data_IF_305164049239
#
_entry.id   IF_305164049239
#
_cell.length_a   1.000
_cell.length_b   1.000
_cell.length_c   1.000
_cell.angle_alpha   90.00
_cell.angle_beta   90.00
_cell.angle_gamma   90.00
#
_symmetry.space_group_name_H-M   'P 1'
#
loop_
_entity.id
_entity.type
_entity.pdbx_description
1 polymer ?
#
# COMPACT_ATOMS: atom_id res chain seq x y z
N UNK A 1 20.62 -72.42 -57.93
CA UNK A 1 19.92 -71.85 -58.89
C UNK A 1 18.83 -71.30 -59.22
N UNK A 2 18.67 -70.25 -59.59
CA UNK A 2 17.31 -69.48 -60.26
C UNK A 2 17.72 -68.30 -60.43
N UNK A 3 17.02 -67.27 -61.41
CA UNK A 3 17.18 -65.77 -61.71
C UNK A 3 16.27 -65.15 -61.67
N UNK A 4 16.41 -63.75 -61.76
CA UNK A 4 15.72 -62.88 -62.30
C UNK A 4 15.76 -61.78 -61.35
N UNK A 5 16.52 -60.54 -61.68
CA UNK A 5 16.58 -59.08 -61.99
C UNK A 5 15.73 -58.58 -60.71
N UNK A 6 15.67 -56.73 -60.58
CA UNK A 6 16.88 -56.08 -59.67
C UNK A 6 16.06 -54.78 -59.27
N UNK A 7 16.60 -54.16 -58.56
CA UNK A 7 16.88 -52.52 -58.38
C UNK A 7 15.43 -52.08 -57.34
N UNK A 8 15.94 -51.20 -56.18
CA UNK A 8 15.29 -50.76 -55.64
C UNK A 8 16.42 -49.25 -54.91
N UNK A 9 17.38 -49.29 -55.49
CA UNK A 9 18.13 -47.91 -55.28
C UNK A 9 17.54 -46.71 -54.25
N UNK A 10 17.54 -46.26 -53.30
CA UNK A 10 17.06 -44.88 -52.73
C UNK A 10 18.36 -44.21 -52.08
N UNK A 11 19.29 -43.67 -53.30
CA UNK A 11 20.31 -42.85 -53.19
C UNK A 11 19.91 -41.32 -52.63
N UNK A 12 19.45 -40.90 -51.34
CA UNK A 12 19.29 -39.77 -50.88
C UNK A 12 19.82 -38.36 -52.03
N UNK A 13 19.98 -37.12 -52.34
CA UNK A 13 20.34 -36.73 -53.08
C UNK A 13 21.73 -35.78 -52.45
N UNK A 14 22.73 -35.90 -52.81
CA UNK A 14 24.03 -35.14 -52.01
C UNK A 14 23.68 -33.47 -51.92
N UNK A 15 22.94 -33.30 -52.69
CA UNK A 15 23.05 -31.85 -53.01
C UNK A 15 21.63 -30.95 -51.80
N UNK A 16 20.82 -32.08 -51.34
CA UNK A 16 19.73 -31.32 -50.59
C UNK A 16 20.11 -31.26 -49.28
N UNK A 17 21.44 -31.64 -48.68
CA UNK A 17 22.34 -31.64 -47.29
C UNK A 17 22.98 -30.25 -47.58
N UNK A 18 23.21 -29.77 -49.11
CA UNK A 18 24.09 -28.47 -49.00
C UNK A 18 23.20 -27.43 -49.02
N UNK A 19 21.99 -27.67 -49.50
CA UNK A 19 20.85 -26.69 -49.92
C UNK A 19 20.80 -26.59 -48.05
N UNK A 20 19.57 -27.47 -47.26
CA UNK A 20 19.82 -27.42 -45.81
C UNK A 20 20.73 -26.99 -45.32
N UNK A 21 22.03 -26.64 -45.09
CA UNK A 21 22.72 -26.12 -44.64
C UNK A 21 22.89 -24.65 -44.78
N UNK A 22 23.11 -24.71 -45.76
CA UNK A 22 23.12 -23.06 -46.41
C UNK A 22 21.84 -22.08 -46.31
N UNK A 23 20.71 -22.56 -46.26
CA UNK A 23 19.52 -22.01 -45.79
C UNK A 23 19.60 -22.06 -44.61
N UNK A 24 20.50 -22.85 -43.69
CA UNK A 24 20.21 -22.80 -41.89
C UNK A 24 21.37 -21.47 -42.10
N UNK A 25 22.77 -21.19 -42.29
CA UNK A 25 23.86 -20.50 -42.37
C UNK A 25 22.92 -19.30 -42.68
N UNK A 26 22.31 -19.20 -43.90
CA UNK A 26 21.51 -17.71 -44.14
C UNK A 26 20.49 -17.20 -43.13
N UNK A 27 20.06 -18.21 -42.41
CA UNK A 27 18.82 -17.79 -41.56
C UNK A 27 19.52 -17.21 -40.44
N UNK A 28 20.76 -17.92 -39.68
CA UNK A 28 21.80 -17.78 -38.57
C UNK A 28 22.50 -16.32 -38.70
N UNK A 29 22.76 -15.97 -40.44
CA UNK A 29 23.37 -14.89 -40.05
C UNK A 29 22.29 -13.43 -40.64
N UNK A 30 21.27 -13.94 -41.19
CA UNK A 30 20.32 -13.13 -41.15
C UNK A 30 19.54 -12.42 -39.78
N UNK A 31 19.19 -13.68 -38.55
CA UNK A 31 19.46 -13.75 -37.08
C UNK A 31 20.07 -12.70 -36.55
N UNK A 32 21.60 -12.95 -36.93
CA UNK A 32 22.36 -12.12 -36.33
C UNK A 32 22.65 -11.18 -36.20
N UNK A 33 22.07 -10.76 -38.16
CA UNK A 33 22.41 -8.97 -38.48
C UNK A 33 21.24 -8.44 -37.93
N UNK A 34 20.19 -8.86 -37.91
CA UNK A 34 18.92 -8.36 -36.92
C UNK A 34 18.98 -7.86 -35.39
N UNK A 35 19.71 -8.91 -34.86
CA UNK A 35 20.10 -8.56 -33.56
C UNK A 35 21.19 -7.01 -33.45
N UNK A 36 22.14 -7.57 -34.09
CA UNK A 36 23.01 -6.40 -34.11
C UNK A 36 22.46 -4.98 -34.54
N UNK A 37 21.51 -4.81 -35.39
CA UNK A 37 20.67 -3.57 -35.72
C UNK A 37 19.88 -3.41 -34.68
N UNK A 38 19.34 -4.29 -34.04
CA UNK A 38 18.54 -4.28 -32.51
C UNK A 38 19.32 -3.72 -31.66
N UNK A 39 20.43 -4.30 -31.62
CA UNK A 39 21.34 -3.58 -30.75
C UNK A 39 21.70 -2.38 -30.38
N UNK A 40 22.48 -1.74 -31.43
CA UNK A 40 22.65 -0.27 -32.46
C UNK A 40 21.44 0.11 -32.01
N UNK A 41 20.18 0.16 -32.76
CA UNK A 41 19.28 0.61 -32.02
C UNK A 41 18.82 1.25 -30.90
N UNK A 42 18.65 0.56 -29.73
CA UNK A 42 18.78 0.40 -28.61
C UNK A 42 19.65 1.28 -27.96
N UNK A 43 21.10 0.75 -28.37
CA UNK A 43 22.29 2.35 -27.92
C UNK A 43 22.03 3.33 -28.23
N UNK A 44 20.92 3.20 -29.92
CA UNK A 44 21.25 4.78 -29.88
C UNK A 44 20.17 5.54 -29.14
N UNK A 45 19.03 4.86 -28.78
CA UNK A 45 17.91 5.43 -28.48
C UNK A 45 18.15 5.71 -26.94
N UNK A 46 18.84 5.15 -26.16
CA UNK A 46 19.47 5.38 -25.00
C UNK A 46 20.52 6.39 -24.85
N UNK A 47 21.55 6.38 -26.02
CA UNK A 47 22.51 7.70 -25.93
C UNK A 47 21.53 8.95 -26.06
N UNK A 48 20.17 8.69 -27.48
CA UNK A 48 19.54 9.80 -27.47
C UNK A 48 18.33 10.43 -26.27
N UNK A 49 18.07 9.27 -25.36
CA UNK A 49 17.68 9.32 -24.02
C UNK A 49 18.15 10.17 -23.33
N UNK A 50 19.70 9.94 -23.00
CA UNK A 50 20.65 10.91 -21.98
C UNK A 50 20.97 12.07 -22.59
N UNK A 51 20.70 12.34 -23.60
CA UNK A 51 20.93 13.73 -24.11
C UNK A 51 20.26 14.59 -24.23
N UNK A 52 18.95 13.98 -24.60
CA UNK A 52 17.55 14.87 -24.08
C UNK A 52 17.24 14.68 -22.52
N UNK A 53 17.25 13.93 -21.74
CA UNK A 53 17.43 14.22 -20.53
C UNK A 53 18.12 15.46 -19.93
N UNK A 54 19.47 15.50 -20.20
CA UNK A 54 20.38 16.77 -19.98
C UNK A 54 20.07 17.64 -20.17
N UNK A 55 19.14 17.94 -20.82
CA UNK A 55 18.23 19.51 -21.61
C UNK A 55 16.85 19.70 -20.72
N UNK A 56 16.60 18.64 -20.32
CA UNK A 56 15.42 18.85 -19.41
C UNK A 56 15.27 19.31 -17.53
N UNK A 57 16.19 19.17 -17.47
CA UNK A 57 16.61 19.49 -15.86
C UNK A 57 17.27 20.85 -15.58
N UNK A 58 16.87 21.81 -16.32
CA UNK A 58 17.48 23.42 -15.71
C UNK A 58 16.32 23.92 -14.60
N UNK A 59 15.26 23.40 -14.41
CA UNK A 59 14.50 23.93 -13.55
C UNK A 59 14.25 23.03 -12.24
N UNK A 60 14.93 21.58 -12.07
CA UNK A 60 14.59 20.48 -11.13
C UNK A 60 15.65 20.60 -10.22
N UNK A 61 15.28 19.82 -8.86
CA UNK A 61 16.71 19.39 -8.03
C UNK A 61 17.46 18.54 -8.23
N UNK A 62 18.72 19.12 -8.06
CA UNK A 62 19.59 17.97 -8.21
C UNK A 62 19.24 16.20 -7.90
N UNK A 63 19.89 15.47 -8.52
CA UNK A 63 19.50 14.10 -8.45
C UNK A 63 20.54 13.12 -9.13
N UNK A 64 20.65 12.02 -8.55
CA UNK A 64 21.00 11.02 -9.99
C UNK A 64 20.38 10.59 -10.84
N UNK A 65 21.00 10.27 -11.82
CA UNK A 65 20.16 9.95 -13.44
C UNK A 65 19.92 9.31 -12.98
N UNK A 66 18.90 8.92 -13.52
CA UNK A 66 17.85 7.45 -13.92
C UNK A 66 18.56 6.77 -14.90
N UNK A 67 18.35 5.26 -14.89
CA UNK A 67 18.04 4.54 -16.03
C UNK A 67 16.55 4.86 -16.88
N UNK A 68 16.79 4.85 -18.42
CA UNK A 68 15.38 4.93 -19.05
C UNK A 68 14.21 4.01 -18.57
N UNK A 69 13.08 4.10 -18.01
CA UNK A 69 12.33 3.03 -17.80
C UNK A 69 12.41 3.15 -16.49
N UNK A 70 14.10 2.38 -15.82
CA UNK A 70 13.50 2.14 -14.30
C UNK A 70 13.30 3.37 -13.32
N UNK A 71 14.26 4.45 -13.90
CA UNK A 71 15.14 5.54 -13.19
C UNK A 71 15.82 5.00 -12.44
N UNK A 72 15.90 5.03 -11.08
CA UNK A 72 17.24 5.34 -9.82
C UNK A 72 16.47 3.58 -8.68
N UNK A 73 15.55 2.78 -9.59
CA UNK A 73 15.09 1.72 -8.68
C UNK A 73 15.76 0.41 -8.11
N UNK A 74 17.01 0.03 -9.06
CA UNK A 74 18.23 -0.84 -9.28
C UNK A 74 19.05 0.06 -7.87
N UNK A 75 19.15 1.41 -8.01
CA UNK A 75 20.65 1.83 -7.04
C UNK A 75 20.20 2.19 -6.02
N UNK A 76 18.48 2.20 -5.13
CA UNK A 76 17.53 1.97 -4.37
C UNK A 76 17.77 0.74 -3.75
N UNK A 77 17.55 -0.28 -4.73
CA UNK A 77 17.22 -1.60 -4.17
C UNK A 77 19.04 -2.25 -3.64
N UNK A 78 19.89 -1.55 -4.57
CA UNK A 78 20.86 -2.34 -3.92
C UNK A 78 21.67 -1.59 -2.97
N UNK A 79 21.03 -0.09 -2.43
CA UNK A 79 21.61 0.78 -1.39
C UNK A 79 21.64 -0.01 0.28
N UNK A 80 20.36 -0.26 0.28
CA UNK A 80 20.18 -0.77 1.63
C UNK A 80 18.31 -1.05 1.78
N UNK A 81 18.45 -2.05 2.79
CA UNK A 81 16.83 -2.25 3.04
C UNK A 81 16.50 -1.49 3.56
N UNK A 82 16.95 -0.25 4.43
CA UNK A 82 16.24 0.84 4.83
C UNK A 82 16.36 2.03 4.53
N UNK A 83 15.45 2.16 3.58
CA UNK A 83 14.91 3.75 2.37
C UNK A 83 15.74 4.60 3.07
N UNK A 84 15.47 4.76 4.65
CA UNK A 84 15.52 6.23 5.13
C UNK A 84 17.25 6.35 4.92
N UNK A 85 17.71 5.66 5.40
CA UNK A 85 19.23 5.88 5.33
C UNK A 85 19.92 5.94 4.58
N UNK A 86 19.43 5.42 3.16
CA UNK A 86 19.52 5.69 1.51
C UNK A 86 19.30 6.60 1.18
N UNK A 87 17.95 7.15 1.31
CA UNK A 87 17.93 8.90 1.16
C UNK A 87 18.74 10.02 2.01
N UNK A 88 19.28 9.50 2.98
CA UNK A 88 20.19 10.15 3.77
C UNK A 88 21.24 10.82 3.15
N UNK A 89 21.81 9.51 2.95
CA UNK A 89 23.36 9.22 2.25
C UNK A 89 23.23 10.17 0.70
N UNK A 90 21.74 9.76 0.45
CA UNK A 90 21.72 10.67 -1.13
C UNK A 90 21.66 12.15 -1.15
N UNK A 91 20.99 12.47 0.18
CA UNK A 91 20.99 14.22 0.68
C UNK A 91 22.14 14.32 0.98
N UNK A 92 22.82 13.93 1.83
CA UNK A 92 24.66 13.89 1.77
C UNK A 92 25.09 14.56 0.52
N UNK A 93 24.78 13.90 -0.50
CA UNK A 93 25.90 13.97 -1.85
C UNK A 93 25.07 15.03 -2.94
N UNK A 94 23.87 15.11 -2.63
CA UNK A 94 22.97 15.65 -3.70
C UNK A 94 22.46 16.92 -3.16
N UNK A 95 22.07 16.96 -1.68
CA UNK A 95 21.75 18.31 -1.03
C UNK A 95 20.54 18.39 0.02
N UNK A 96 19.94 19.33 0.49
CA UNK A 96 19.08 18.65 0.82
C UNK A 96 17.44 18.34 0.63
N UNK A 97 17.26 19.12 -0.66
CA UNK A 97 16.30 19.23 -1.69
C UNK A 97 16.56 18.60 -2.89
N UNK A 98 16.04 16.80 -2.98
CA UNK A 98 17.11 16.40 -4.23
C UNK A 98 16.16 15.06 -5.13
N UNK A 99 16.05 14.94 -6.47
CA UNK A 99 15.23 14.51 -7.35
C UNK A 99 15.71 12.57 -7.41
N UNK A 100 14.58 12.15 -7.40
CA UNK A 100 15.00 10.64 -8.02
C UNK A 100 13.60 10.10 -8.92
N UNK A 101 13.87 9.44 -9.57
CA UNK A 101 13.30 8.62 -10.35
C UNK A 101 12.55 7.11 -10.05
N UNK A 102 11.22 6.93 -9.53
CA UNK A 102 11.17 5.42 -9.71
C UNK A 102 10.18 5.23 -10.15
N UNK A 103 10.69 4.10 -11.12
CA UNK A 103 10.12 3.92 -12.53
C UNK A 103 9.54 5.09 -13.68
N UNK A 104 8.10 4.96 -13.61
CA UNK A 104 7.39 6.26 -14.57
C UNK A 104 7.36 7.16 -13.84
N UNK A 105 7.39 7.65 -11.95
CA UNK A 105 7.06 8.07 -11.12
C UNK A 105 8.32 9.41 -10.64
N UNK A 106 8.44 10.91 -11.07
CA UNK A 106 9.41 11.42 -10.34
C UNK A 106 8.98 11.40 -9.26
N UNK A 107 9.89 11.91 -8.27
CA UNK A 107 9.90 12.30 -6.63
C UNK A 107 10.47 13.43 -6.11
N UNK A 108 10.49 14.20 -5.42
CA UNK A 108 11.31 14.74 -4.74
C UNK A 108 11.72 14.62 -3.26
N UNK A 109 12.65 14.42 -2.93
CA UNK A 109 13.03 13.95 -1.30
C UNK A 109 13.67 15.12 -0.67
N UNK A 110 13.21 15.17 0.07
CA UNK A 110 13.37 16.49 1.39
C UNK A 110 14.17 15.98 2.44
N UNK A 111 15.22 16.44 2.91
CA UNK A 111 15.73 15.62 4.06
C UNK A 111 16.51 17.10 5.44
N UNK A 112 16.22 17.86 5.15
CA UNK A 112 16.03 19.09 5.98
C UNK A 112 14.91 19.45 6.94
N UNK A 113 14.16 19.66 8.12
CA UNK A 113 13.66 20.14 8.20
C UNK A 113 12.85 21.66 8.04
N UNK A 114 13.71 22.41 7.29
CA UNK A 114 12.79 23.77 6.75
C UNK A 114 12.32 23.29 5.92
N UNK A 115 13.00 22.73 4.68
CA UNK A 115 11.79 21.94 3.36
C UNK A 115 10.96 21.35 3.69
N UNK A 116 10.65 20.55 4.66
CA UNK A 116 10.01 19.78 5.50
C UNK A 116 8.61 20.55 5.98
N UNK A 117 9.13 21.71 6.28
CA UNK A 117 8.05 22.36 7.21
C UNK A 117 7.28 23.71 6.22
N UNK A 118 8.35 24.37 5.41
CA UNK A 118 7.68 24.79 3.97
C UNK A 118 6.60 24.04 3.52
N UNK A 119 6.93 22.40 2.68
CA UNK A 119 5.74 21.36 2.41
C UNK A 119 4.49 21.27 3.27
N UNK A 120 5.17 20.94 4.15
CA UNK A 120 3.92 20.58 5.42
C UNK A 120 3.34 21.44 6.01
N UNK A 121 3.53 22.79 5.67
CA UNK A 121 2.68 24.46 5.67
C UNK A 121 2.06 24.57 4.86
N UNK A 122 1.95 23.77 3.62
CA UNK A 122 1.39 24.56 2.19
C UNK A 122 0.15 23.65 1.72
N UNK A 123 -0.99 24.20 1.73
CA UNK A 123 -2.47 23.20 1.45
C UNK A 123 -2.14 22.79 0.00
N UNK A 124 -1.38 23.77 -0.82
CA UNK A 124 -1.18 22.63 -2.29
C UNK A 124 -0.79 21.54 -2.44
N UNK A 125 0.51 21.02 -1.01
CA UNK A 125 1.11 19.96 -1.28
C UNK A 125 0.07 18.90 -0.43
N UNK A 126 -1.14 19.19 0.05
CA UNK A 126 -1.78 18.31 0.72
C UNK A 126 -2.57 17.46 -0.41
N UNK A 127 -2.22 17.03 -1.43
CA UNK A 127 -2.95 15.95 -2.17
C UNK A 127 -2.30 14.86 -1.93
N UNK A 128 -3.12 13.64 -2.65
CA UNK A 128 -3.00 12.01 -1.84
C UNK A 128 -2.63 11.57 -3.36
N UNK A 129 -1.39 10.45 -3.64
CA UNK A 129 -1.11 9.88 -4.51
C UNK A 129 -2.50 8.32 -4.67
N UNK A 130 -3.70 9.00 -5.59
CA UNK A 130 -5.09 7.98 -5.99
C UNK A 130 -4.49 7.22 -7.24
N UNK A 131 -3.02 6.99 -7.59
CA UNK A 131 -2.57 5.94 -8.63
C UNK A 131 -2.04 5.00 -7.94
N UNK A 132 -2.01 3.35 -8.72
CA UNK A 132 -1.47 2.20 -8.80
C UNK A 132 -1.79 1.95 -7.25
N UNK A 133 -1.06 1.38 -6.39
CA UNK A 133 -1.15 0.97 -4.87
C UNK A 133 -1.88 1.26 -4.28
N UNK A 134 -1.76 2.63 -3.88
CA UNK A 134 -2.25 3.33 -3.11
C UNK A 134 -4.06 3.44 -3.16
N UNK A 135 -4.03 3.50 -4.82
CA UNK A 135 -5.78 3.85 -5.37
C UNK A 135 -6.40 2.34 -4.87
N UNK A 136 -5.84 1.40 -5.06
CA UNK A 136 -6.35 -0.03 -4.28
C UNK A 136 -6.41 -0.24 -3.39
N UNK A 137 -5.57 0.15 -2.31
CA UNK A 137 -5.85 0.46 -0.90
C UNK A 137 -6.68 0.84 -0.28
N UNK A 138 -7.15 1.82 -0.98
CA UNK A 138 -8.62 2.87 -1.17
C UNK A 138 -9.81 2.60 -1.87
N UNK A 139 -9.49 1.58 -2.36
CA UNK A 139 -10.77 0.94 -3.67
C UNK A 139 -11.20 2.36 -4.37
N UNK A 140 -10.19 2.86 -4.83
CA UNK A 140 -10.17 3.80 -6.01
C UNK A 140 -10.95 5.03 -4.87
N UNK A 141 -11.10 5.60 -3.75
CA UNK A 141 -11.87 6.51 -3.37
C UNK A 141 -11.42 7.54 -2.42
N UNK A 142 -11.93 8.66 -2.43
CA UNK A 142 -11.39 10.13 -1.88
C UNK A 142 -11.89 9.77 -0.50
N UNK A 143 -11.83 8.64 0.16
CA UNK A 143 -12.83 9.02 1.91
C UNK A 143 -11.48 8.35 3.03
N UNK A 144 -11.92 9.09 3.98
CA UNK A 144 -11.51 8.53 5.29
C UNK A 144 -10.38 9.39 5.13
N UNK A 145 -9.26 9.54 6.58
CA UNK A 145 -8.48 10.89 7.10
C UNK A 145 -7.32 10.23 5.97
N UNK A 146 -6.27 8.94 5.84
CA UNK A 146 -5.62 9.13 5.10
C UNK A 146 -5.78 8.79 3.72
N UNK A 147 -6.47 8.63 2.88
CA UNK A 147 -7.00 8.63 1.47
C UNK A 147 -7.69 10.29 0.85
N UNK A 148 -8.71 10.22 1.87
CA UNK A 148 -8.81 11.59 1.48
C UNK A 148 -8.40 13.03 1.46
N UNK A 149 -8.62 14.24 0.66
CA UNK A 149 -7.64 15.42 0.24
C UNK A 149 -8.91 16.54 0.48
N UNK A 150 -8.91 17.61 0.63
CA UNK A 150 -9.68 18.91 0.42
C UNK A 150 -10.76 18.91 1.71
N UNK A 151 -12.03 19.18 1.49
CA UNK A 151 -13.12 19.51 2.44
C UNK A 151 -13.37 18.28 2.87
N UNK A 152 -13.82 17.41 2.20
CA UNK A 152 -13.68 16.03 3.30
C UNK A 152 -12.64 15.64 3.89
N UNK A 153 -11.62 15.54 3.64
CA UNK A 153 -10.12 15.30 4.69
C UNK A 153 -11.05 16.26 6.18
N UNK A 154 -10.83 17.32 5.56
CA UNK A 154 -10.73 18.93 7.25
C UNK A 154 -12.28 18.14 7.69
N UNK A 155 -13.32 17.84 7.02
CA UNK A 155 -14.96 18.02 7.60
C UNK A 155 -14.73 16.59 8.28
N UNK A 156 -14.05 15.34 7.90
CA UNK A 156 -13.47 13.93 8.26
C UNK A 156 -13.05 14.40 9.34
N UNK A 157 -11.25 14.51 9.43
CA UNK A 157 -10.30 14.79 10.20
C UNK A 157 -10.99 15.48 11.35
N UNK A 158 -12.03 16.35 11.40
CA UNK A 158 -12.26 17.60 12.75
C UNK A 158 -13.28 16.64 13.41
N UNK A 159 -14.03 16.15 12.72
CA UNK A 159 -15.80 15.30 13.04
C UNK A 159 -15.35 14.35 14.06
N UNK A 160 -14.50 13.59 13.33
CA UNK A 160 -13.22 12.09 14.23
C UNK A 160 -12.75 12.82 14.95
N UNK A 161 -11.33 13.67 15.22
CA UNK A 161 -10.60 14.11 16.73
C UNK A 161 -11.76 14.37 17.43
N UNK A 162 -12.79 15.03 17.16
CA UNK A 162 -13.96 15.66 18.26
C UNK A 162 -14.64 14.22 18.88
N UNK A 163 -15.10 13.70 18.38
CA UNK A 163 -15.98 12.45 18.61
C UNK A 163 -14.65 11.60 19.49
N UNK A 164 -13.27 11.44 19.31
CA UNK A 164 -12.42 10.85 20.02
C UNK A 164 -12.58 11.43 21.26
N UNK A 165 -12.09 12.38 21.70
CA UNK A 165 -12.02 12.92 22.63
C UNK A 165 -13.46 13.63 23.82
N UNK A 166 -14.67 13.25 22.87
CA UNK A 166 -16.00 13.16 23.71
C UNK A 166 -15.30 11.38 24.49
N UNK A 167 -15.31 10.71 23.48
CA UNK A 167 -14.82 9.02 24.21
C UNK A 167 -13.85 8.68 24.86
N UNK A 168 -13.17 9.94 25.56
CA UNK A 168 -11.99 9.80 26.50
C UNK A 168 -10.48 9.73 25.91
N UNK A 169 -10.29 10.17 24.41
CA UNK A 169 -9.37 9.83 23.79
C UNK A 169 -7.99 11.33 24.16
N UNK A 170 -6.98 10.87 25.03
CA UNK A 170 -6.81 12.16 25.53
C UNK A 170 -6.91 12.63 27.10
N UNK A 171 -8.48 11.28 27.80
CA UNK A 171 -8.71 11.66 29.29
C UNK A 171 -7.33 10.22 29.51
N UNK A 172 -7.18 11.03 31.07
CA UNK A 172 -6.19 9.59 31.61
C UNK A 172 -6.96 8.50 31.72
N UNK A 173 -7.69 8.40 32.75
CA UNK A 173 -8.58 7.29 33.52
C UNK A 173 -9.20 6.49 32.52
N UNK A 174 -10.03 6.84 31.11
CA UNK A 174 -10.46 5.84 29.96
C UNK A 174 -9.28 5.45 29.42
N UNK A 175 -8.04 5.86 29.17
CA UNK A 175 -7.22 5.24 28.23
C UNK A 175 -6.36 4.58 29.20
N UNK A 176 -6.37 5.18 30.67
CA UNK A 176 -5.43 3.96 31.78
C UNK A 176 -6.54 2.69 31.82
N UNK A 177 -7.76 2.51 31.81
CA UNK A 177 -8.47 1.25 32.09
C UNK A 177 -8.32 0.56 30.65
N UNK A 178 -8.43 1.00 29.08
CA UNK A 178 -8.10 0.62 27.60
C UNK A 178 -6.60 -0.37 28.26
N UNK A 179 -5.19 0.46 28.58
CA UNK A 179 -3.82 -0.12 28.44
C UNK A 179 -4.07 -0.89 29.33
N UNK A 180 -4.42 -0.82 30.52
CA UNK A 180 -4.61 -2.22 31.63
C UNK A 180 -5.23 -3.25 30.78
N UNK A 181 -6.65 -3.48 30.34
CA UNK A 181 -6.76 -4.36 29.64
C UNK A 181 -5.77 -4.84 28.41
N UNK A 182 -5.08 -4.08 27.69
CA UNK A 182 -4.68 -4.26 26.49
C UNK A 182 -2.59 -5.34 27.46
N UNK A 183 -2.52 -4.48 28.28
CA UNK A 183 -1.73 -4.82 29.16
C UNK A 183 -1.47 -6.88 29.81
N UNK A 184 -2.95 -6.86 30.16
CA UNK A 184 -2.82 -8.11 31.08
C UNK A 184 -2.98 -8.81 29.91
N UNK A 185 -3.77 -8.81 28.37
CA UNK A 185 -3.19 -9.50 27.76
C UNK A 185 -2.08 -9.92 27.42
N UNK A 186 -1.22 -8.51 27.37
CA UNK A 186 0.14 -9.07 26.75
C UNK A 186 1.10 -9.37 27.47
N UNK A 187 0.60 -9.54 28.65
CA UNK A 187 1.32 -10.21 29.98
C UNK A 187 1.29 -11.61 30.15
N UNK A 188 0.00 -11.77 30.02
CA UNK A 188 -0.33 -13.44 29.88
C UNK A 188 0.17 -14.15 28.78
N UNK A 189 0.39 -13.52 27.52
CA UNK A 189 1.06 -14.09 26.75
C UNK A 189 2.85 -13.79 26.67
N UNK A 190 3.38 -13.44 28.08
CA UNK A 190 4.34 -12.87 27.68
C UNK A 190 4.90 -14.43 28.52
N UNK A 191 4.06 -14.52 29.65
CA UNK A 191 4.21 -15.65 30.60
C UNK A 191 3.75 -17.27 29.90
N UNK A 192 3.03 -16.99 28.80
CA UNK A 192 2.76 -18.61 27.82
C UNK A 192 4.14 -18.51 26.81
N UNK A 193 5.00 -17.75 27.27
CA UNK A 193 6.88 -17.85 26.33
C UNK A 193 7.69 -17.57 26.87
N UNK A 194 7.43 -17.81 28.47
CA UNK A 194 8.59 -17.81 29.40
C UNK A 194 9.70 -19.39 29.07
N UNK A 195 10.75 -18.41 28.65
CA UNK A 195 11.56 -19.34 28.50
C UNK A 195 12.04 -19.74 26.42
N UNK A 196 11.39 -19.49 26.09
CA UNK A 196 11.37 -19.47 24.37
C UNK A 196 11.85 -18.17 23.54
N UNK A 197 12.36 -17.83 22.80
CA UNK A 197 12.84 -16.79 22.15
C UNK A 197 11.67 -16.25 20.85
N UNK A 198 11.38 -14.99 21.39
CA UNK A 198 10.43 -14.14 21.20
C UNK A 198 11.11 -13.26 19.80
N UNK A 199 10.73 -13.01 18.41
CA UNK A 199 10.87 -11.98 17.94
C UNK A 199 9.81 -10.63 18.47
N UNK A 200 10.93 -9.29 18.96
CA UNK A 200 10.16 -8.54 19.42
C UNK A 200 9.37 -7.13 18.34
N UNK A 201 10.17 -7.36 17.52
CA UNK A 201 9.64 -6.54 16.58
C UNK A 201 8.12 -6.27 16.30
N UNK A 202 7.31 -7.11 16.10
CA UNK A 202 6.08 -7.07 15.67
C UNK A 202 5.02 -8.07 17.29
N UNK A 203 5.85 -8.02 18.34
CA UNK A 203 5.11 -8.71 19.33
C UNK A 203 3.92 -7.73 20.42
N UNK A 204 4.56 -6.81 20.35
CA UNK A 204 3.50 -5.38 20.96
C UNK A 204 2.01 -4.90 20.06
N UNK A 205 2.11 -5.96 18.86
CA UNK A 205 0.61 -5.62 17.77
C UNK A 205 -0.43 -5.52 18.62
N UNK A 206 -0.68 -6.95 18.94
CA UNK A 206 -1.96 -7.23 19.39
C UNK A 206 -2.26 -6.24 20.35
N UNK A 207 -1.97 -6.02 21.68
CA UNK A 207 -2.58 -4.86 22.90
C UNK A 207 -2.60 -3.71 21.79
N UNK A 208 -1.84 -2.86 21.07
CA UNK A 208 -1.74 -2.17 20.51
C UNK A 208 -3.14 -1.92 19.22
N UNK A 209 -3.53 -2.91 18.24
CA UNK A 209 -5.11 -3.27 17.75
C UNK A 209 -6.10 -3.21 19.29
N UNK A 210 -5.78 -4.12 20.21
CA UNK A 210 -7.09 -4.13 21.37
C UNK A 210 -6.88 -2.82 21.83
N UNK A 211 -6.55 -2.09 21.92
CA UNK A 211 -6.72 -0.35 22.79
C UNK A 211 -7.17 0.22 21.88
N UNK A 212 -7.19 0.10 20.35
CA UNK A 212 -7.28 0.41 19.56
C UNK A 212 -8.75 0.42 19.54
N UNK A 213 -9.22 -1.24 19.08
CA UNK A 213 -10.81 -1.47 19.34
C UNK A 213 -11.63 -1.35 20.29
N UNK A 214 -10.98 -0.96 21.21
CA UNK A 214 -11.37 -0.93 22.47
C UNK A 214 -11.88 0.92 22.30
N UNK A 215 -11.18 1.60 21.82
CA UNK A 215 -11.31 3.39 21.77
C UNK A 215 -12.44 3.40 20.52
N UNK A 216 -12.60 2.41 19.16
CA UNK A 216 -13.70 2.58 18.22
C UNK A 216 -14.94 1.66 18.79
N UNK A 217 -14.59 0.17 19.34
CA UNK A 217 -16.02 -0.09 19.38
C UNK A 217 -16.85 -0.11 20.95
N UNK A 218 -16.12 0.35 21.95
CA UNK A 218 -16.38 0.04 22.98
C UNK A 218 -16.43 -0.95 24.26
N UNK A 219 -16.25 -2.10 23.15
CA UNK A 219 -15.97 -3.34 24.27
C UNK A 219 -15.16 -4.72 23.46
N UNK A 220 -15.07 -5.57 24.04
CA UNK A 220 -14.41 -6.64 23.79
C UNK A 220 -14.89 -7.95 23.94
N UNK A 221 -15.40 -8.39 23.18
CA UNK A 221 -16.30 -9.76 22.87
C UNK A 221 -15.30 -10.94 22.54
N UNK A 222 -15.69 -12.19 22.53
CA UNK A 222 -14.65 -13.42 22.15
C UNK A 222 -14.51 -13.13 20.62
N UNK A 223 -15.73 -12.76 19.38
CA UNK A 223 -15.71 -12.47 18.64
C UNK A 223 -14.95 -11.29 18.03
N UNK A 224 -15.03 -10.27 19.10
CA UNK A 224 -14.11 -8.98 18.88
C UNK A 224 -12.51 -9.26 19.06
N UNK A 225 -12.49 -10.22 20.12
CA UNK A 225 -10.81 -11.09 19.99
C UNK A 225 -10.34 -11.46 18.72
N UNK A 226 -11.42 -12.50 17.97
CA UNK A 226 -11.16 -13.54 17.19
C UNK A 226 -10.36 -11.76 15.70
N UNK A 227 -11.69 -10.62 15.66
CA UNK A 227 -11.28 -10.29 14.60
C UNK A 227 -9.59 -9.47 14.97
N UNK A 228 -9.68 -8.93 16.45
CA UNK A 228 -8.55 -7.82 16.82
C UNK A 228 -7.50 -8.97 16.38
N UNK A 229 -7.43 -10.47 17.14
CA UNK A 229 -6.65 -11.73 16.05
C UNK A 229 -6.00 -11.45 14.78
N UNK A 230 -7.26 -11.56 14.15
CA UNK A 230 -6.89 -11.61 12.38
C UNK A 230 -6.70 -10.49 11.88
N UNK A 231 -6.95 -9.24 12.29
CA UNK A 231 -5.99 -7.73 11.86
C UNK A 231 -4.63 -7.62 12.31
N UNK A 232 -4.09 -8.05 12.79
CA UNK A 232 -3.25 -8.27 13.83
C UNK A 232 -2.03 -8.96 12.86
N UNK A 233 -2.54 -10.64 12.56
CA UNK A 233 -1.57 -11.32 12.03
C UNK A 233 -1.97 -11.13 10.69
N UNK A 234 -2.96 -10.23 9.85
CA UNK A 234 -2.43 -9.79 8.82
C UNK A 234 -2.10 -8.32 8.59
N UNK A 235 -1.76 -7.61 9.39
CA UNK A 235 -1.25 -6.69 9.45
C UNK A 235 -0.13 -7.24 9.62
N UNK A 236 0.67 -7.83 10.40
CA UNK A 236 1.89 -8.56 10.39
C UNK A 236 2.64 -9.22 8.94
N UNK A 237 1.60 -9.81 8.43
CA UNK A 237 1.56 -10.24 7.16
C UNK A 237 1.96 -8.64 5.63
N UNK A 238 1.05 -8.26 6.19
CA UNK A 238 1.32 -6.60 5.47
C UNK A 238 2.37 -6.27 5.36
N UNK A 239 3.10 -6.52 6.54
CA UNK A 239 4.47 -5.85 6.57
C UNK A 239 5.88 -6.11 6.64
N UNK A 240 5.45 -7.48 6.61
CA UNK A 240 6.32 -8.14 6.32
C UNK A 240 6.88 -8.19 5.22
N UNK A 241 5.78 -8.28 4.03
CA UNK A 241 6.03 -8.24 2.98
C UNK A 241 7.02 -7.24 2.35
N UNK A 242 7.98 -6.29 3.23
CA UNK A 242 8.77 -5.66 2.58
C UNK A 242 8.03 -4.31 2.27
N UNK A 243 9.56 -3.28 1.92
CA UNK A 243 9.17 -2.00 1.27
C UNK A 243 9.13 -1.89 -0.51
N UNK A 244 10.43 -2.87 -0.85
CA UNK A 244 10.40 -3.24 -2.53
C UNK A 244 9.55 -3.66 -2.84
N UNK A 245 8.51 -4.51 -2.78
CA UNK A 245 7.34 -5.02 -3.68
C UNK A 245 6.11 -3.83 -4.13
N UNK A 246 5.93 -3.60 -2.72
CA UNK A 246 5.14 -2.00 -2.51
C UNK A 246 5.49 -1.14 -3.60
N UNK A 247 6.68 -1.00 -3.29
CA UNK A 247 7.85 0.11 -4.45
C UNK A 247 7.47 -0.04 -5.55
N UNK A 248 7.64 -1.47 -5.92
CA UNK A 248 7.72 -1.69 -7.62
C UNK A 248 6.33 -1.66 -8.35
N UNK A 249 5.39 -1.98 -7.24
CA UNK A 249 3.83 -1.43 -7.84
C UNK A 249 3.71 -0.68 -8.05
N UNK A 250 4.20 0.36 -7.26
CA UNK A 250 3.73 2.18 -7.10
C UNK A 250 4.40 2.18 -8.06
N UNK A 251 5.50 2.02 -8.78
CA UNK A 251 6.20 3.02 -9.87
C UNK A 251 5.99 2.11 -11.13
N UNK A 252 5.46 0.77 -10.84
CA UNK A 252 4.63 0.10 -12.48
C UNK A 252 3.77 -0.72 -11.89
N UNK A 253 2.21 0.26 -11.82
CA UNK A 253 0.71 -0.11 -11.95
C UNK A 253 0.41 -1.53 -12.45
N UNK A 254 1.29 -1.85 -13.39
CA UNK A 254 0.37 -3.03 -14.02
C UNK A 254 1.31 -4.58 -13.67
N UNK A 255 2.29 -4.22 -12.81
CA UNK A 255 2.88 -5.36 -12.34
C UNK A 255 2.30 -5.86 -11.62
N UNK A 256 0.94 -5.49 -10.52
CA UNK A 256 0.34 -6.26 -9.84
C UNK A 256 -1.05 -7.19 -10.84
N UNK A 257 -0.66 -6.76 -11.92
CA UNK A 257 -1.27 -8.14 -12.67
C UNK A 257 -0.59 -9.21 -12.88
N UNK A 258 0.73 -9.21 -13.47
CA UNK A 258 1.69 -10.04 -13.80
C UNK A 258 2.21 -10.79 -12.68
N UNK A 259 2.75 -10.23 -11.42
CA UNK A 259 3.65 -10.72 -10.80
C UNK A 259 2.57 -10.18 -8.76
N UNK A 260 1.25 -10.58 -8.97
CA UNK A 260 0.66 -10.23 -7.35
C UNK A 260 0.81 -10.97 -6.53
N UNK A 261 1.42 -12.12 -6.45
CA UNK A 261 1.99 -12.79 -5.39
C UNK A 261 3.66 -12.86 -5.12
N UNK A 262 4.56 -12.68 -5.73
CA UNK A 262 5.90 -11.89 -5.65
C UNK A 262 5.97 -10.71 -5.08
N UNK A 263 5.43 -9.58 -5.58
CA UNK A 263 5.69 -8.24 -5.19
C UNK A 263 4.63 -8.12 -3.65
N UNK A 264 4.07 -8.95 -3.18
CA UNK A 264 3.82 -8.96 -2.06
C UNK A 264 1.75 -8.26 -1.96
N UNK A 265 2.08 -8.13 -3.52
CA UNK A 265 0.04 -7.24 -3.47
C UNK A 265 -0.44 -8.28 -3.08
N UNK A 266 -1.06 -9.47 -2.93
CA UNK A 266 -1.90 -10.34 -2.09
C UNK A 266 -1.56 -10.00 -1.25
N UNK A 267 -0.96 -10.00 -0.32
CA UNK A 267 -0.87 -10.15 1.52
C UNK A 267 -1.17 -8.51 1.68
N UNK A 268 -0.77 -7.52 1.00
CA UNK A 268 -1.47 -6.17 0.77
C UNK A 268 -2.90 -6.19 1.34
N UNK A 269 -3.74 -6.42 0.07
CA UNK A 269 -5.15 -6.00 -0.39
C UNK A 269 -6.00 -7.40 0.55
N UNK A 270 -5.08 -8.32 0.93
CA UNK A 270 -5.87 -9.07 1.76
C UNK A 270 -6.18 -8.69 3.10
N UNK A 271 -5.02 -7.79 3.50
CA UNK A 271 -5.25 -6.93 5.04
C UNK A 271 -6.41 -5.94 4.68
N UNK A 272 -6.06 -4.99 3.48
CA UNK A 272 -7.09 -4.37 3.79
C UNK A 272 -9.03 -4.42 2.92
N UNK A 273 -8.87 -5.66 2.65
CA UNK A 273 -10.29 -6.26 2.68
C UNK A 273 -10.53 -6.69 4.11
N UNK A 274 -10.25 -7.57 4.90
CA UNK A 274 -10.44 -7.87 6.24
C UNK A 274 -11.22 -6.72 6.76
N UNK A 275 -9.66 -5.90 7.32
CA UNK A 275 -10.15 -4.84 7.89
C UNK A 275 -11.48 -4.17 7.18
N UNK A 276 -12.02 -3.98 5.93
CA UNK A 276 -13.43 -3.52 5.01
C UNK A 276 -14.15 -4.62 5.51
N UNK A 277 -14.37 -5.86 5.54
CA UNK A 277 -15.53 -6.81 6.10
C UNK A 277 -16.13 -6.69 7.20
N UNK A 278 -14.62 -6.71 8.63
CA UNK A 278 -14.97 -6.37 9.53
C UNK A 278 -15.35 -5.42 9.86
N UNK A 279 -15.26 -4.12 9.35
CA UNK A 279 -15.67 -2.40 9.66
C UNK A 279 -17.29 -2.95 8.84
N UNK A 280 -17.81 -3.87 7.83
CA UNK A 280 -18.58 -3.39 7.56
C UNK A 280 -19.54 -4.76 8.49
N UNK A 281 -19.39 -5.34 8.94
CA UNK A 281 -20.33 -5.88 10.09
C UNK A 281 -20.42 -5.65 11.27
N UNK A 282 -19.23 -4.91 11.95
CA UNK A 282 -19.48 -4.26 12.86
C UNK A 282 -20.66 -2.96 12.36
N UNK A 283 -20.79 -2.35 11.17
CA UNK A 283 -21.34 -1.04 11.05
C UNK A 283 -22.63 -1.89 11.40
N UNK A 284 -23.39 -2.92 10.27
CA UNK A 284 -24.24 -3.74 9.95
C UNK A 284 -25.01 -4.20 11.45
N UNK A 285 -24.20 -4.59 12.44
CA UNK A 285 -24.43 -5.18 13.66
C UNK A 285 -24.91 -3.66 13.99
N UNK A 286 -24.07 -2.30 14.19
CA UNK A 286 -24.66 -1.33 15.08
C UNK A 286 -25.92 -0.77 14.78
N UNK A 287 -26.04 -0.89 13.15
CA UNK A 287 -27.35 -0.26 12.09
C UNK A 287 -28.82 -1.16 12.85
N UNK A 288 -28.27 -2.50 12.92
CA UNK A 288 -29.85 -3.12 13.43
C UNK A 288 -30.18 -3.29 15.10
N UNK A 289 -29.12 -2.54 15.72
CA UNK A 289 -29.36 -2.37 17.07
C UNK A 289 -29.76 -1.25 17.25
N UNK A 290 -29.28 -0.31 16.21
CA UNK A 290 -30.02 1.18 16.97
C UNK A 290 -31.51 1.41 15.89
N UNK A 291 -31.87 0.40 15.28
CA UNK A 291 -33.33 0.00 14.84
C UNK A 291 -34.01 -0.77 15.81
N UNK A 292 -33.28 -1.86 16.27
CA UNK A 292 -34.18 -2.45 17.22
C UNK A 292 -34.65 -1.61 18.58
N UNK A 293 -33.61 -0.71 19.29
CA UNK A 293 -33.46 0.20 20.18
C UNK A 293 -33.09 1.63 19.57
N UNK A 294 -33.85 2.64 19.78
CA UNK A 294 -33.53 4.04 19.71
C UNK A 294 -32.69 4.11 20.87
N UNK A 295 -31.55 4.18 21.04
CA UNK A 295 -30.35 4.28 22.07
C UNK A 295 -30.60 6.04 22.34
N UNK A 296 -30.75 6.47 23.56
CA UNK A 296 -30.59 7.69 24.31
C UNK A 296 -29.82 8.77 23.40
N UNK A 297 -29.88 10.56 23.44
CA UNK A 297 -28.86 11.28 22.51
C UNK A 297 -27.88 11.20 22.67
N UNK A 298 -27.08 10.30 23.11
CA UNK A 298 -25.25 10.40 23.25
C UNK A 298 -25.02 9.27 22.93
N UNK A 299 -24.25 8.81 21.69
CA UNK A 299 -23.65 7.46 21.95
C UNK A 299 -22.53 7.05 22.61
N UNK A 300 -22.62 6.04 22.71
CA UNK A 300 -21.40 5.83 24.09
C UNK A 300 -20.05 5.75 23.54
N UNK A 301 -19.52 5.46 21.99
CA UNK A 301 -18.61 4.58 21.29
C UNK A 301 -18.47 5.83 19.81
N UNK A 302 -17.22 5.43 19.32
CA UNK A 302 -17.23 6.08 18.07
C UNK A 302 -17.92 5.75 17.06
N UNK A 303 -18.35 3.81 16.94
CA UNK A 303 -18.76 3.58 15.75
C UNK A 303 -20.03 3.47 15.98
N UNK A 304 -20.99 3.87 17.11
CA UNK A 304 -22.03 4.25 17.52
C UNK A 304 -22.08 5.65 17.00
N UNK A 305 -21.68 6.80 17.30
CA UNK A 305 -21.22 7.87 17.06
C UNK A 305 -21.40 8.12 15.33
N UNK A 306 -20.57 7.26 14.95
CA UNK A 306 -20.51 6.89 13.32
C UNK A 306 -21.95 6.61 12.80
N UNK A 307 -22.72 5.59 12.56
CA UNK A 307 -24.12 5.29 12.33
C UNK A 307 -24.79 6.19 12.65
N UNK A 308 -25.05 6.68 13.83
CA UNK A 308 -25.68 7.68 14.29
C UNK A 308 -26.31 8.83 13.59
N UNK A 309 -24.89 9.50 12.47
CA UNK A 309 -24.35 10.04 12.20
C UNK A 309 -24.65 10.24 10.62
N UNK A 310 -24.69 9.32 9.60
CA UNK A 310 -24.94 8.43 8.97
C UNK A 310 -26.32 9.23 7.85
N UNK A 311 -26.18 9.52 6.70
CA UNK A 311 -26.89 10.75 6.23
C UNK A 311 -27.21 11.61 7.06
N UNK A 312 -26.71 12.44 7.70
CA UNK A 312 -26.45 14.24 8.29
C UNK A 312 -25.49 14.91 7.69
N UNK A 313 -24.34 14.30 7.38
CA UNK A 313 -23.69 14.87 6.42
C UNK A 313 -22.99 14.25 5.35
N UNK A 314 -23.10 14.19 3.96
CA UNK A 314 -22.90 13.39 2.84
C UNK A 314 -21.25 13.85 2.76
N UNK A 315 -20.38 14.76 2.91
CA UNK A 315 -18.98 14.87 2.78
C UNK A 315 -18.74 13.92 3.77
N UNK A 316 -19.12 13.42 4.87
CA UNK A 316 -18.26 13.18 5.83
C UNK A 316 -18.91 11.31 5.74
N UNK A 317 -19.84 10.96 5.14
CA UNK A 317 -20.80 9.78 5.48
C UNK A 317 -21.03 9.36 3.98
N UNK A 318 -20.67 9.57 3.25
CA UNK A 318 -20.98 9.18 1.75
C UNK A 318 -21.22 7.90 1.79
N UNK A 319 -20.30 7.09 2.64
CA UNK A 319 -20.41 5.54 2.71
C UNK A 319 -21.92 5.27 3.09
N UNK A 320 -22.52 5.56 3.40
CA UNK A 320 -23.97 4.97 4.29
C UNK A 320 -24.57 5.12 3.06
N UNK A 321 -24.55 5.72 1.89
CA UNK A 321 -25.72 5.85 0.95
C UNK A 321 -25.32 4.27 0.33
N UNK A 322 -26.24 3.44 0.13
CA UNK A 322 -27.49 2.67 -0.59
C UNK A 322 -27.87 3.34 -1.87
N UNK A 323 -27.39 2.67 -3.29
CA UNK A 323 -28.26 3.81 -3.49
C UNK A 323 -29.64 3.57 -4.19
N UNK A 324 -30.28 4.51 -3.30
CA UNK A 324 -31.96 4.30 -3.85
C UNK A 324 -32.27 3.98 -5.37
N UNK A 325 -33.35 2.92 -5.58
CA UNK A 325 -33.54 2.53 -6.94
C UNK A 325 -34.51 3.46 -7.47
N UNK A 326 -34.27 4.54 -6.92
CA UNK A 326 -35.70 5.47 -8.31
C UNK A 326 -34.44 6.50 -9.14
N UNK A 327 -33.72 6.60 -8.42
CA UNK A 327 -33.12 7.33 -10.22
C UNK A 327 -31.95 6.23 -11.39
N UNK A 328 -32.26 5.38 -11.37
CA UNK A 328 -31.44 4.01 -12.35
C UNK A 328 -32.56 4.01 -13.31
N UNK A 329 -32.79 4.90 -14.14
CA UNK A 329 -33.18 4.83 -15.57
C UNK A 329 -31.57 5.04 -16.52
N UNK A 330 -31.97 3.90 -17.34
CA UNK A 330 -30.52 3.65 -18.82
C UNK A 330 -29.27 3.57 -18.22
N UNK A 331 -28.72 2.61 -17.94
CA UNK A 331 -27.35 1.96 -18.08
C UNK A 331 -27.64 0.79 -18.06
N UNK A 332 -26.77 -0.08 -18.88
CA UNK A 332 -26.99 -1.76 -19.00
C UNK A 332 -26.82 -2.80 -18.06
N UNK A 333 -27.26 -3.87 -17.94
CA UNK A 333 -27.03 -4.71 -17.33
C UNK A 333 -26.46 -5.77 -17.71
N UNK A 334 -24.77 -5.28 -17.01
CA UNK A 334 -23.52 -5.89 -17.49
C UNK A 334 -22.00 -5.83 -16.15
N UNK A 335 -22.40 -4.70 -15.47
CA UNK A 335 -21.62 -5.01 -14.07
C UNK A 335 -21.87 -4.76 -13.11
N UNK A 336 -22.96 -5.98 -12.51
CA UNK A 336 -23.41 -6.06 -11.65
C UNK A 336 -22.64 -6.88 -10.04
N UNK A 337 -21.16 -6.64 -10.71
CA UNK A 337 -20.71 -8.04 -10.11
C UNK A 337 -19.19 -7.60 -9.61
N UNK A 338 -19.32 -6.32 -9.21
CA UNK A 338 -17.88 -5.51 -8.44
C UNK A 338 -18.26 -5.04 -7.58
N UNK A 339 -19.01 -4.96 -6.79
CA UNK A 339 -19.24 -4.09 -5.13
C UNK A 339 -19.52 -4.80 -4.11
N UNK A 340 -18.40 -5.09 -3.47
CA UNK A 340 -18.18 -5.62 -1.74
C UNK A 340 -17.47 -4.18 -1.13
N UNK A 341 -18.13 -4.37 0.37
CA UNK A 341 -18.35 -3.33 1.16
C UNK A 341 -16.88 -2.65 2.32
N UNK A 342 -16.32 -1.66 1.37
CA UNK A 342 -16.24 -0.19 2.31
C UNK A 342 -15.59 -1.05 4.07
N UNK A 343 -14.49 -0.28 4.50
CA UNK A 343 -13.88 0.02 5.54
C UNK A 343 -13.04 0.56 6.19
N UNK A 344 -12.84 1.88 7.04
CA UNK A 344 -11.54 1.88 7.88
C UNK A 344 -11.07 3.79 7.62
N UNK A 345 -10.39 4.14 9.00
CA UNK A 345 -10.30 5.62 9.40
C UNK A 345 -8.90 6.48 9.89
N UNK A 346 -8.70 6.88 10.38
CA UNK A 346 -7.67 7.64 11.67
C UNK A 346 -6.38 8.31 11.23
N UNK A 347 -5.64 9.00 10.68
CA UNK A 347 -4.66 10.34 11.49
C UNK A 347 -3.08 9.81 11.75
N UNK A 348 -1.89 11.04 11.78
CA UNK A 348 -1.03 10.60 12.31
C UNK A 348 -0.20 11.78 13.37
N UNK A 349 0.27 11.47 14.50
CA UNK A 349 1.17 11.89 15.51
C UNK A 349 0.96 11.66 17.20
N UNK A 350 1.89 12.44 18.16
CA UNK A 350 3.37 12.13 18.73
C UNK A 350 3.56 12.24 20.18
N UNK A 351 2.94 12.05 20.76
CA UNK A 351 3.10 12.48 22.49
C UNK A 351 4.70 11.79 23.04
N UNK A 352 5.27 12.27 23.91
CA UNK A 352 6.52 12.40 24.64
C UNK A 352 6.47 11.18 25.57
N UNK A 353 7.33 9.72 25.34
CA UNK A 353 8.13 9.26 26.54
C UNK A 353 9.62 9.22 25.97
N UNK A 354 10.71 9.96 27.21
CA UNK A 354 12.02 9.96 26.60
C UNK A 354 13.26 8.87 26.93
N UNK A 355 12.91 7.94 27.02
CA UNK A 355 13.91 6.58 27.79
C UNK A 355 13.49 5.75 26.78
N UNK A 356 12.84 4.71 26.13
CA UNK A 356 12.69 3.76 25.29
C UNK A 356 13.64 4.01 23.99
N UNK A 357 13.77 5.51 23.74
CA UNK A 357 14.04 5.99 22.29
C UNK A 357 14.97 4.99 21.13
N UNK A 358 15.97 3.89 21.58
CA UNK A 358 16.90 3.21 20.68
C UNK A 358 16.20 2.36 20.49
N UNK A 359 15.16 2.05 20.23
CA UNK A 359 14.43 0.88 20.13
C UNK A 359 13.05 0.93 19.25
N UNK A 360 12.43 2.25 19.03
CA UNK A 360 11.33 2.57 18.59
C UNK A 360 11.62 3.21 17.26
N UNK A 361 12.91 3.55 16.74
CA UNK A 361 13.38 4.17 15.53
C UNK A 361 13.43 2.87 14.63
N UNK A 362 13.25 1.43 14.49
CA UNK A 362 13.57 0.85 13.78
C UNK A 362 12.63 0.35 13.02
N UNK A 363 11.47 0.45 13.60
CA UNK A 363 9.94 -0.24 13.26
C UNK A 363 8.94 0.78 12.19
N UNK A 364 9.41 0.59 10.77
CA UNK A 364 8.77 1.46 9.80
C UNK A 364 7.27 1.07 9.22
N UNK A 365 6.49 1.40 9.31
CA UNK A 365 5.10 1.47 8.11
C UNK A 365 4.27 0.99 8.57
N UNK A 366 3.56 1.03 10.13
CA UNK A 366 2.00 0.01 10.69
C UNK A 366 0.98 1.10 10.68
N UNK A 367 0.95 1.32 9.46
CA UNK A 367 -0.55 1.93 10.06
C UNK A 367 -1.41 2.22 8.70
N UNK A 368 -2.42 1.10 8.59
CA UNK A 368 -3.59 0.90 7.55
C UNK A 368 -4.60 2.08 8.10
N UNK A 369 -4.01 3.09 7.82
CA UNK A 369 -5.14 4.59 8.16
C UNK A 369 -5.41 5.10 9.37
N UNK A 370 -5.28 3.97 10.70
CA UNK A 370 -6.34 4.65 11.55
C UNK A 370 -6.12 4.22 13.51
N UNK A 371 -4.95 5.21 13.52
CA UNK A 371 -4.65 6.40 14.89
C UNK A 371 -3.86 6.91 15.27
N UNK A 372 -3.35 8.09 15.02
CA UNK A 372 -2.41 9.25 15.97
C UNK A 372 -3.04 10.28 15.52
N UNK A 373 -2.78 11.44 15.81
CA UNK A 373 -2.41 12.52 15.73
C UNK A 373 -2.47 13.93 17.52
N UNK A 374 -1.96 13.70 17.75
CA UNK A 374 -1.05 14.31 18.97
C UNK A 374 0.12 14.73 19.37
N UNK A 375 0.92 15.68 18.10
CA UNK A 375 1.74 16.42 17.79
C UNK A 375 2.11 16.52 16.41
#
# INVERSE_FOLDING_TARGET
MHDFIPICTYAVPSENLNCFTVQFIHLFQVGNTMLEFALLSLCLAVLVYYLLDKHHHSDEPPGPRGLPILGNLIDLARASDNMVNTFGVLGEKYGEIFSIRMGFKRTVVLTSKEAMQTVLSNEATFARDNSGLFADWSFHKNLGIGASHGSVWTKTRNWTFKTLREFGFGKSLAMEGYIQIASDLLFAKIDEKLGTEVNVDYFFHPPIQTTMWLMIVGRLSEDDQAHVKLISEKGERFMKSGILGPSLVNAFPFLRYVFPNWLGYKVQMDFFRSCTSIGKQLFDEMGEKLKASPLTSQPANLLEAFVQNCGKDDEIFNICRTPKPSSLRHIEMRELHKISHHGELFGTSRIRISKLRRYIDHQPFYMCKYIYILK
#
